data_IF_011355490036
#
_entry.id   IF_011355490036
#
_cell.length_a   1.000
_cell.length_b   1.000
_cell.length_c   1.000
_cell.angle_alpha   90.00
_cell.angle_beta   90.00
_cell.angle_gamma   90.00
#
_symmetry.space_group_name_H-M   'P 1'
#
loop_
_entity.id
_entity.type
_entity.pdbx_description
1 polymer ?
#
# COMPACT_ATOMS: atom_id res chain seq x y z
N UNK A 1 -23.04 0.43 -6.12
CA UNK A 1 -21.92 0.53 -5.97
C UNK A 1 -21.29 0.29 -5.32
N UNK A 2 -19.85 0.33 -5.77
CA UNK A 2 -18.52 -0.27 -4.85
C UNK A 2 -17.54 0.77 -4.34
N UNK A 3 -18.04 1.23 -3.04
CA UNK A 3 -16.93 2.20 -2.26
C UNK A 3 -15.21 1.52 -2.44
N UNK A 4 -14.58 2.54 -3.05
CA UNK A 4 -12.98 2.92 -3.08
C UNK A 4 -12.64 3.13 -1.66
N UNK A 5 -11.60 2.68 -1.07
CA UNK A 5 -11.05 3.10 0.03
C UNK A 5 -9.62 3.24 0.17
N UNK A 6 -8.88 4.04 0.56
CA UNK A 6 -7.80 4.76 0.38
C UNK A 6 -6.91 4.23 1.59
N UNK A 7 -5.97 3.73 1.86
CA UNK A 7 -5.32 3.44 3.34
C UNK A 7 -3.40 3.84 2.98
N UNK A 8 -3.30 4.84 4.41
CA UNK A 8 -2.02 5.50 4.06
C UNK A 8 -1.75 4.34 5.52
N UNK A 9 -0.23 3.47 5.38
CA UNK A 9 0.47 2.46 6.24
C UNK A 9 1.81 2.88 6.04
N UNK A 10 2.16 3.20 7.55
CA UNK A 10 3.70 3.32 7.87
C UNK A 10 4.04 1.98 7.72
N UNK A 11 5.35 1.67 6.92
CA UNK A 11 5.89 0.10 7.56
C UNK A 11 7.60 -0.17 7.75
N UNK A 12 7.92 -1.10 8.29
CA UNK A 12 9.43 -0.94 8.13
C UNK A 12 10.15 -1.29 6.77
N UNK A 13 11.01 -0.88 6.43
CA UNK A 13 11.82 -0.46 5.62
C UNK A 13 12.48 -1.33 5.21
N UNK A 14 12.31 -2.78 5.12
CA UNK A 14 12.90 -4.06 5.23
C UNK A 14 12.46 -5.27 3.58
N UNK A 15 13.64 -5.61 3.43
CA UNK A 15 13.00 -6.62 2.00
C UNK A 15 12.36 -7.68 2.77
N UNK A 16 10.83 -7.55 1.49
CA UNK A 16 9.88 -8.72 1.73
C UNK A 16 8.45 -7.96 2.42
N UNK A 17 8.36 -7.05 3.02
CA UNK A 17 7.52 -6.25 3.70
C UNK A 17 6.94 -5.75 2.76
N UNK A 18 6.68 -5.38 1.79
CA UNK A 18 5.78 -5.35 0.25
C UNK A 18 5.22 -6.01 0.06
N UNK A 19 6.13 -7.31 -0.20
CA UNK A 19 5.09 -8.47 -1.11
C UNK A 19 4.27 -8.83 0.38
N UNK A 20 4.87 -8.46 2.11
CA UNK A 20 3.65 -9.45 2.85
C UNK A 20 2.48 -8.54 2.52
N UNK A 21 2.73 -7.08 2.82
CA UNK A 21 1.54 -6.35 2.35
C UNK A 21 0.62 -6.93 1.19
N UNK A 22 1.30 -6.65 0.36
CA UNK A 22 0.40 -7.07 -0.82
C UNK A 22 -0.52 -8.42 -0.29
N UNK A 23 -0.03 -9.75 -0.39
CA UNK A 23 -0.47 -10.85 0.14
C UNK A 23 -1.16 -10.58 1.22
N UNK A 24 -1.79 -10.31 1.99
CA UNK A 24 -2.44 -9.57 3.28
C UNK A 24 -3.64 -9.16 2.55
N UNK A 25 -3.83 -8.38 1.81
CA UNK A 25 -5.01 -8.29 0.65
C UNK A 25 -5.47 -9.37 0.22
N UNK A 26 -4.75 -9.82 -0.94
CA UNK A 26 -4.95 -11.26 -1.78
C UNK A 26 -5.32 -12.63 -0.98
N UNK A 27 -4.77 -12.56 0.47
CA UNK A 27 -5.47 -13.75 1.05
C UNK A 27 -6.84 -13.67 1.65
N UNK A 28 -7.40 -12.15 1.59
CA UNK A 28 -8.39 -11.78 2.09
C UNK A 28 -9.58 -11.91 1.25
N UNK A 29 -8.88 -11.59 -0.25
CA UNK A 29 -10.09 -11.42 -1.16
C UNK A 29 -10.07 -10.10 -2.04
N UNK A 30 -9.73 -8.76 -1.33
CA UNK A 30 -9.44 -7.68 -1.92
C UNK A 30 -8.81 -7.32 -3.04
N UNK A 31 -9.65 -6.68 -3.82
CA UNK A 31 -8.56 -5.90 -5.04
C UNK A 31 -7.97 -4.93 -4.58
N UNK A 32 -6.57 -4.64 -5.57
CA UNK A 32 -5.82 -3.40 -4.95
C UNK A 32 -6.09 -2.53 -6.47
N UNK A 33 -6.43 -1.54 -6.41
CA UNK A 33 -6.95 -0.75 -7.38
C UNK A 33 -5.34 -0.29 -7.88
N UNK A 34 -4.75 0.66 -7.00
CA UNK A 34 -3.39 1.26 -6.56
C UNK A 34 -2.84 1.04 -5.88
N UNK A 35 -1.08 0.91 -6.06
CA UNK A 35 -0.18 0.46 -4.61
C UNK A 35 0.98 1.65 -5.25
N UNK A 36 1.20 2.54 -3.94
CA UNK A 36 2.24 3.74 -4.17
C UNK A 36 3.24 3.54 -3.03
N UNK A 37 4.37 3.39 -2.96
CA UNK A 37 5.29 3.22 -1.58
C UNK A 37 6.07 4.58 -2.44
N UNK A 38 6.88 5.12 -0.85
CA UNK A 38 7.33 6.35 -1.14
C UNK A 38 7.98 5.85 0.42
N UNK A 39 9.50 6.63 -0.11
CA UNK A 39 10.42 6.40 1.42
C UNK A 39 9.37 7.97 2.67
N UNK A 40 10.06 8.10 4.02
CA UNK A 40 9.26 9.04 4.60
C UNK A 40 9.57 9.99 4.39
N UNK A 41 10.87 10.87 3.25
CA UNK A 41 11.00 11.93 2.76
C UNK A 41 10.81 12.08 1.12
N UNK A 42 10.51 10.90 0.52
CA UNK A 42 9.94 10.72 -0.69
C UNK A 42 9.10 12.44 -1.55
N UNK A 43 9.85 13.26 -2.14
CA UNK A 43 8.51 14.32 -2.51
C UNK A 43 7.47 13.90 -3.28
N UNK A 44 7.44 12.66 -3.04
CA UNK A 44 6.07 11.67 -4.25
C UNK A 44 4.05 12.69 -3.38
N UNK A 45 4.84 13.57 -3.44
CA UNK A 45 3.33 14.58 -3.20
C UNK A 45 3.21 15.85 -3.92
N UNK A 46 2.85 16.13 -5.01
CA UNK A 46 2.13 17.93 -5.07
C UNK A 46 1.28 17.66 -4.35
N UNK A 47 0.76 18.85 -4.00
CA UNK A 47 -0.68 19.09 -3.14
C UNK A 47 -1.86 18.73 -4.03
#
# INVERSE_FOLDING_TARGET
MSTSHTLSVLVEDKPGVLARVAALFSRRGFNIESLAVGGPNSPTSPA
#
